data_IF_575658945620
#
_entry.id   IF_575658945620
#
_cell.length_a   1.000
_cell.length_b   1.000
_cell.length_c   1.000
_cell.angle_alpha   90.00
_cell.angle_beta   90.00
_cell.angle_gamma   90.00
#
_symmetry.space_group_name_H-M   'P 1'
#
loop_
_entity.id
_entity.type
_entity.pdbx_description
1 polymer ?
#
# COMPACT_ATOMS: atom_id res chain seq x y z
N UNK A 1 0.14 -8.11 17.49
CA UNK A 1 1.06 -8.51 16.25
C UNK A 1 1.03 -7.24 15.06
N UNK A 2 2.70 -7.21 14.78
CA UNK A 2 2.80 -6.14 13.77
C UNK A 2 1.92 -6.55 12.62
N UNK A 3 1.39 -5.90 12.19
CA UNK A 3 1.22 -6.01 10.38
C UNK A 3 1.79 -6.79 9.46
N UNK A 4 0.94 -7.17 8.56
CA UNK A 4 2.05 -7.51 7.60
C UNK A 4 1.98 -6.87 6.39
N UNK A 5 0.89 -6.31 6.14
CA UNK A 5 0.80 -5.29 5.06
C UNK A 5 1.28 -4.10 5.13
N UNK A 6 2.27 -3.01 4.01
CA UNK A 6 2.55 -2.09 4.58
C UNK A 6 2.29 -1.32 3.43
N UNK A 7 1.61 -0.11 3.59
CA UNK A 7 1.35 0.65 2.41
C UNK A 7 2.44 1.93 2.59
N UNK A 8 3.01 2.53 1.20
CA UNK A 8 3.59 4.32 1.36
C UNK A 8 2.56 4.88 0.32
N UNK A 9 2.48 5.67 0.59
CA UNK A 9 1.59 7.00 0.51
C UNK A 9 2.29 8.45 1.22
N UNK A 10 0.94 9.42 1.00
CA UNK A 10 1.09 10.71 1.03
C UNK A 10 -0.55 11.49 1.32
N UNK A 11 -0.14 11.96 2.20
CA UNK A 11 -1.75 12.48 2.81
C UNK A 11 -2.73 13.62 1.05
N UNK A 12 -1.43 13.99 0.59
CA UNK A 12 -2.24 14.89 -1.15
C UNK A 12 -2.25 14.30 -1.65
N UNK A 13 -2.49 12.66 -1.27
CA UNK A 13 -2.84 11.65 -2.63
C UNK A 13 -3.66 10.97 -2.63
N UNK A 14 -4.73 11.14 -3.60
CA UNK A 14 -6.11 10.80 -3.96
C UNK A 14 -6.25 9.47 -3.91
N UNK A 15 -5.24 8.41 -4.81
CA UNK A 15 -5.43 7.13 -4.98
C UNK A 15 -4.53 6.59 -3.67
N UNK A 16 -3.77 7.08 -2.80
CA UNK A 16 -3.37 6.63 -1.57
C UNK A 16 -4.81 6.49 -0.27
N UNK A 17 -5.62 8.24 -0.20
CA UNK A 17 -6.42 8.50 0.34
C UNK A 17 -7.79 7.13 -0.17
N UNK A 18 -7.99 6.46 -1.10
CA UNK A 18 -8.47 6.07 -1.78
C UNK A 18 -8.60 4.70 -1.34
N UNK A 19 -7.33 4.05 -1.16
CA UNK A 19 -6.86 2.74 -0.60
C UNK A 19 -6.71 2.61 0.73
N UNK A 20 -6.60 3.75 1.24
CA UNK A 20 -6.66 3.72 2.97
C UNK A 20 -7.68 3.47 3.31
N UNK A 21 -8.72 4.10 3.03
CA UNK A 21 -10.31 4.10 3.26
C UNK A 21 -10.94 2.93 3.02
N UNK A 22 -10.24 1.93 1.80
CA UNK A 22 -10.95 0.52 1.42
C UNK A 22 -10.17 0.02 2.55
N UNK A 23 -8.86 -0.11 3.07
CA UNK A 23 -8.50 -0.92 3.95
C UNK A 23 -9.18 -0.71 5.65
N UNK A 24 -9.17 0.41 5.73
CA UNK A 24 -9.54 0.50 7.16
C UNK A 24 -11.33 0.46 7.40
N UNK A 25 -12.09 0.88 6.12
CA UNK A 25 -13.09 0.18 5.89
C UNK A 25 -13.54 -1.50 6.41
N UNK A 26 -12.71 -2.02 5.70
CA UNK A 26 -12.53 -3.59 5.53
C UNK A 26 -11.74 -4.12 7.08
N UNK A 27 -11.63 -3.46 8.24
CA UNK A 27 -10.81 -3.46 9.03
C UNK A 27 -9.52 -4.41 8.88
N UNK A 28 -8.46 -4.26 7.70
CA UNK A 28 -7.74 -4.65 7.43
C UNK A 28 -6.53 -4.05 7.89
N UNK A 29 -5.84 -5.01 8.95
CA UNK A 29 -4.02 -4.19 9.55
C UNK A 29 -3.46 -3.59 8.94
N UNK A 30 -2.44 -2.69 8.28
CA UNK A 30 -1.55 -2.21 7.65
C UNK A 30 -0.79 -1.33 8.29
N UNK A 31 0.04 -1.51 8.16
CA UNK A 31 1.46 -0.44 8.48
C UNK A 31 1.13 0.90 7.32
N UNK A 32 1.33 1.98 7.69
CA UNK A 32 1.11 3.60 6.60
C UNK A 32 2.68 4.10 6.97
N UNK A 33 3.28 4.19 5.88
CA UNK A 33 4.32 5.30 5.77
C UNK A 33 4.41 6.01 4.91
N UNK A 34 4.54 7.49 5.71
CA UNK A 34 4.92 8.88 4.63
C UNK A 34 6.08 8.66 4.14
N UNK A 35 5.94 8.36 2.63
CA UNK A 35 6.73 9.56 1.69
C UNK A 35 7.57 10.72 1.79
N UNK A 36 6.60 11.39 2.42
CA UNK A 36 6.81 12.93 2.57
C UNK A 36 7.36 13.03 3.81
N UNK A 37 7.70 12.33 5.11
CA UNK A 37 7.91 12.42 5.96
C UNK A 37 8.82 11.45 5.82
N UNK A 38 9.65 10.49 4.98
CA UNK A 38 10.80 9.79 5.70
C UNK A 38 11.76 9.41 3.75
N UNK A 39 12.56 10.10 3.34
CA UNK A 39 12.99 10.20 2.62
C UNK A 39 13.70 9.04 2.24
N UNK A 40 13.59 7.73 2.84
CA UNK A 40 13.99 6.36 2.80
C UNK A 40 12.93 5.75 2.32
N UNK A 41 11.90 6.02 2.73
CA UNK A 41 10.92 5.23 2.15
C UNK A 41 10.20 5.53 0.70
N UNK A 42 10.89 6.59 0.69
CA UNK A 42 10.40 7.38 -1.18
C UNK A 42 11.74 6.65 -1.77
N UNK A 43 13.08 6.40 -1.45
CA UNK A 43 13.64 5.51 -2.28
C UNK A 43 13.37 4.34 -2.54
N UNK A 44 12.32 3.88 -1.45
CA UNK A 44 12.45 2.12 -1.00
C UNK A 44 10.87 2.87 -2.29
N UNK A 45 10.21 3.31 -2.51
CA UNK A 45 9.23 2.99 -3.32
C UNK A 45 9.86 3.17 -4.79
N UNK A 46 10.46 3.92 -5.24
CA UNK A 46 10.97 3.91 -6.49
C UNK A 46 11.86 2.41 -6.50
N UNK A 47 12.67 1.81 -5.78
CA UNK A 47 13.32 0.54 -5.57
C UNK A 47 12.41 -0.45 -6.32
N UNK A 48 10.81 -0.67 -5.87
CA UNK A 48 9.79 -1.47 -5.95
C UNK A 48 9.40 -1.44 -7.12
N UNK A 49 8.78 0.22 -7.08
CA UNK A 49 8.67 0.01 -9.03
C UNK A 49 9.62 -0.10 -9.96
N UNK A 50 10.72 0.01 -9.76
CA UNK A 50 11.68 -0.72 -10.96
C UNK A 50 12.13 0.62 -11.61
N UNK A 51 12.89 1.48 -11.06
CA UNK A 51 13.02 3.29 -11.11
C UNK A 51 11.62 4.47 -10.73
N UNK A 52 10.59 3.95 -10.82
CA UNK A 52 9.28 4.90 -10.99
C UNK A 52 8.50 5.59 -9.22
N UNK A 53 8.16 6.62 -9.39
CA UNK A 53 8.17 7.10 -7.63
C UNK A 53 6.25 7.35 -7.76
N UNK A 54 5.65 6.22 -8.00
CA UNK A 54 4.55 6.24 -8.15
C UNK A 54 3.72 5.47 -6.90
N UNK A 55 2.96 6.29 -6.66
CA UNK A 55 2.13 5.79 -4.97
C UNK A 55 0.66 5.59 -5.41
N UNK A 56 0.06 5.39 -4.41
CA UNK A 56 0.51 3.79 -3.15
C UNK A 56 1.10 2.72 -3.52
N UNK A 57 1.72 2.69 -2.94
CA UNK A 57 2.73 1.06 -3.09
C UNK A 57 1.86 0.06 -1.91
N UNK A 58 1.50 -0.99 -2.37
CA UNK A 58 1.10 -2.09 -1.14
C UNK A 58 1.91 -3.47 -1.26
N UNK A 59 2.46 -3.38 0.37
CA UNK A 59 3.18 -4.24 -0.03
C UNK A 59 2.72 -5.56 1.00
N UNK A 60 2.66 -6.93 0.35
CA UNK A 60 1.85 -8.09 0.59
C UNK A 60 2.59 -9.00 1.56
N UNK A 61 2.04 -9.55 2.65
CA UNK A 61 2.69 -10.60 3.34
C UNK A 61 3.34 -11.43 2.48
N UNK A 62 3.57 -12.06 0.94
CA UNK A 62 3.27 -12.28 0.56
C UNK A 62 4.91 -12.26 -0.80
N UNK A 63 5.36 -11.21 -0.70
CA UNK A 63 6.72 -10.80 -1.02
C UNK A 63 6.04 -9.85 -2.22
N UNK A 64 4.93 -10.01 -2.88
CA UNK A 64 4.37 -9.07 -3.77
C UNK A 64 3.80 -7.39 -3.30
N UNK A 65 3.99 -7.27 -4.14
CA UNK A 65 2.97 -5.64 -4.04
C UNK A 65 2.31 -5.10 -5.82
N UNK A 66 1.59 -4.19 -5.22
CA UNK A 66 0.61 -2.80 -5.83
C UNK A 66 0.68 -1.76 -6.10
N UNK A 67 0.74 -1.13 -7.12
CA UNK A 67 1.22 0.12 -7.01
C UNK A 67 0.00 0.54 -8.11
N UNK A 68 -1.03 1.75 -6.79
CA UNK A 68 -1.89 2.59 -7.46
C UNK A 68 -3.05 1.51 -7.95
N UNK A 69 -3.66 0.29 -6.89
CA UNK A 69 -4.50 -0.58 -7.18
C UNK A 69 -6.05 0.06 -7.07
N UNK A 70 -6.81 -0.39 -8.23
CA UNK A 70 -8.48 -0.50 -8.14
C UNK A 70 -8.49 -0.79 -6.51
N UNK A 71 -9.67 -0.39 -6.14
CA UNK A 71 -10.75 -1.11 -5.01
C UNK A 71 -10.85 -2.55 -5.09
N UNK A 72 -10.98 -3.21 -6.53
CA UNK A 72 -11.51 -4.00 -6.93
C UNK A 72 -10.28 -4.81 -7.40
N UNK A 73 -9.25 -4.39 -7.44
CA UNK A 73 -7.87 -5.68 -7.86
C UNK A 73 -7.29 -5.27 -6.58
N UNK A 74 -7.61 -4.53 -4.86
CA UNK A 74 -7.42 -4.77 -4.06
C UNK A 74 -8.00 -5.91 -3.15
N UNK A 75 -9.20 -5.70 -3.43
CA UNK A 75 -10.32 -7.03 -3.09
C UNK A 75 -9.83 -8.45 -3.36
N UNK A 76 -9.77 -8.44 -4.50
CA UNK A 76 -9.41 -9.86 -4.72
C UNK A 76 -8.04 -10.06 -4.92
N UNK A 77 -6.87 -9.23 -4.24
CA UNK A 77 -5.57 -9.48 -3.52
C UNK A 77 -6.08 -10.36 -2.11
N UNK A 78 -6.59 -9.49 -1.85
CA UNK A 78 -6.96 -9.91 -0.04
C UNK A 78 -7.36 -10.71 -0.49
N UNK A 79 -8.95 -10.91 -0.79
CA UNK A 79 -9.52 -12.80 -0.88
C UNK A 79 -9.17 -13.80 -1.33
N UNK A 80 -7.96 -13.30 -2.08
CA UNK A 80 -6.33 -14.61 -2.87
C UNK A 80 -5.38 -14.99 -1.68
N UNK A 81 -5.39 -13.88 -0.69
CA UNK A 81 -4.27 -14.51 0.86
C UNK A 81 -4.92 -14.38 1.87
N UNK A 82 -6.43 -14.84 1.69
CA UNK A 82 -6.97 -15.17 3.03
C UNK A 82 -7.54 -13.95 4.16
N UNK A 83 -6.80 -12.51 3.52
CA UNK A 83 -7.26 -11.60 4.59
C UNK A 83 -8.55 -10.98 4.60
N UNK A 84 -9.51 -11.55 3.60
CA UNK A 84 -10.57 -10.75 3.19
C UNK A 84 -11.48 -12.37 3.20
#
# INVERSE_FOLDING_TARGET
MAAQITMYGAAWCGDCRRSKAYLDSHSVEYNYIDVEADESASDKVIEINGGQRSIPVILFPDGTHMTEPSDKDLEAKLQALAIL
#
